data_IF_213664774807
#
_entry.id   IF_213664774807
#
_cell.length_a   1.000
_cell.length_b   1.000
_cell.length_c   1.000
_cell.angle_alpha   90.00
_cell.angle_beta   90.00
_cell.angle_gamma   90.00
#
_symmetry.space_group_name_H-M   'P 1'
#
loop_
_entity.id
_entity.type
_entity.pdbx_description
1 polymer ?
#
# COMPACT_ATOMS: atom_id res chain seq x y z
N UNK A 1 -4.26 6.02 16.00
CA UNK A 1 -3.33 6.32 15.34
C UNK A 1 -2.62 4.61 15.80
N UNK A 2 -2.00 3.88 14.90
CA UNK A 2 -1.40 2.71 15.33
C UNK A 2 -0.02 3.43 16.22
N UNK A 3 0.68 2.68 17.49
CA UNK A 3 1.72 3.57 18.10
C UNK A 3 2.82 3.27 17.77
N UNK A 4 2.91 2.77 16.34
CA UNK A 4 4.39 2.78 15.46
C UNK A 4 5.33 3.54 15.97
N UNK A 5 6.24 3.76 16.64
CA UNK A 5 7.31 5.14 16.92
C UNK A 5 7.74 5.50 15.21
N UNK A 6 7.82 7.08 16.09
CA UNK A 6 8.30 7.89 14.49
C UNK A 6 7.05 7.79 13.11
N UNK A 7 5.51 6.99 13.03
CA UNK A 7 4.83 6.52 12.23
C UNK A 7 3.88 7.82 12.25
N UNK A 8 3.82 8.62 11.22
CA UNK A 8 3.71 10.23 11.30
C UNK A 8 2.03 10.23 9.67
N UNK A 9 1.92 9.18 9.35
CA UNK A 9 1.22 9.23 7.82
C UNK A 9 0.46 10.82 7.94
N UNK A 10 0.71 11.41 6.49
CA UNK A 10 -0.53 12.58 5.83
C UNK A 10 -1.42 11.88 5.11
N UNK A 11 -2.62 11.91 5.22
CA UNK A 11 -3.65 11.09 4.51
C UNK A 11 -4.27 11.67 3.45
N UNK A 12 -4.48 11.52 2.59
CA UNK A 12 -4.80 11.66 1.29
C UNK A 12 -6.34 10.96 0.70
N UNK A 13 -7.08 12.02 0.62
CA UNK A 13 -8.53 11.47 -0.22
C UNK A 13 -9.00 11.63 -1.95
N UNK A 14 -7.52 12.10 -2.79
CA UNK A 14 -7.56 12.55 -4.07
C UNK A 14 -6.49 11.69 -4.55
N UNK A 15 -6.36 10.91 -5.67
CA UNK A 15 -5.16 10.36 -6.42
C UNK A 15 -4.35 11.37 -6.95
N UNK A 16 -4.69 12.26 -7.59
CA UNK A 16 -4.03 13.61 -8.28
C UNK A 16 -2.89 14.23 -6.87
N UNK A 17 -3.65 14.27 -6.15
CA UNK A 17 -2.89 15.30 -5.28
C UNK A 17 -1.73 14.42 -4.68
N UNK A 18 -2.43 12.70 -4.12
CA UNK A 18 -1.67 12.16 -4.00
C UNK A 18 -0.37 11.54 -4.84
N UNK A 19 -0.90 10.99 -5.93
CA UNK A 19 0.22 11.25 -7.11
C UNK A 19 1.07 12.17 -7.12
N UNK A 20 0.82 13.40 -7.72
CA UNK A 20 1.49 14.70 -6.98
C UNK A 20 2.69 14.44 -6.12
N UNK A 21 2.01 14.59 -5.02
CA UNK A 21 3.35 14.49 -3.87
C UNK A 21 4.40 13.27 -3.76
N UNK A 22 4.02 12.21 -4.04
CA UNK A 22 4.88 11.33 -4.19
C UNK A 22 5.34 11.26 -5.94
N UNK A 23 5.20 11.35 -6.71
CA UNK A 23 5.50 10.94 -7.95
C UNK A 23 7.23 10.96 -8.39
N UNK A 24 7.85 12.06 -7.87
CA UNK A 24 9.24 12.36 -7.84
C UNK A 24 10.54 11.00 -6.94
N UNK A 25 9.37 10.51 -5.76
CA UNK A 25 10.31 9.91 -5.41
C UNK A 25 10.05 8.01 -6.05
N UNK A 26 8.87 7.50 -6.44
CA UNK A 26 8.01 6.49 -7.44
C UNK A 26 9.13 6.32 -8.20
N UNK A 27 9.46 8.18 -8.95
CA UNK A 27 10.12 7.41 -10.58
C UNK A 27 11.81 7.39 -10.26
N UNK A 28 12.17 7.15 -8.89
CA UNK A 28 13.73 6.95 -8.48
C UNK A 28 13.47 5.21 -8.48
N UNK A 29 12.00 4.95 -7.95
CA UNK A 29 12.14 3.14 -7.85
C UNK A 29 11.84 2.63 -9.21
N UNK A 30 11.38 3.15 -10.14
CA UNK A 30 11.48 2.59 -11.81
C UNK A 30 12.77 2.02 -11.71
N UNK A 31 12.52 0.26 -12.35
CA UNK A 31 13.72 -0.14 -12.77
C UNK A 31 14.04 -1.37 -11.08
N UNK A 32 14.02 -0.29 -10.35
CA UNK A 32 14.49 -1.21 -8.87
C UNK A 32 13.55 -2.22 -8.41
N UNK A 33 14.43 -3.29 -8.22
CA UNK A 33 13.44 -4.83 -7.81
C UNK A 33 12.64 -4.40 -6.14
N UNK A 34 11.63 -5.06 -5.80
CA UNK A 34 10.99 -5.51 -4.28
C UNK A 34 12.21 -6.42 -3.99
N UNK A 35 12.67 -5.78 -2.71
CA UNK A 35 13.52 -7.35 -2.62
C UNK A 35 12.91 -8.16 -1.08
N UNK A 36 11.93 -7.18 -0.40
CA UNK A 36 11.29 -7.85 0.68
C UNK A 36 10.15 -6.89 0.71
N UNK A 37 9.25 -7.40 1.74
CA UNK A 37 8.03 -6.94 2.29
C UNK A 37 7.36 -7.13 3.79
N UNK A 38 6.94 -6.32 4.11
CA UNK A 38 6.80 -6.76 5.58
C UNK A 38 5.29 -6.18 5.93
N UNK A 39 4.31 -7.55 6.70
CA UNK A 39 3.53 -6.98 7.55
C UNK A 39 3.48 -7.22 8.70
N UNK A 40 2.67 -6.22 9.67
CA UNK A 40 2.09 -6.18 10.55
C UNK A 40 1.58 -7.71 11.29
N UNK A 41 2.01 -8.68 11.78
CA UNK A 41 1.28 -9.94 11.97
C UNK A 41 0.96 -9.56 13.50
N UNK A 42 0.03 -10.16 13.63
CA UNK A 42 -0.97 -10.20 15.29
C UNK A 42 -0.47 -12.05 16.03
N UNK A 43 0.29 -12.03 16.35
CA UNK A 43 0.23 -13.36 17.10
C UNK A 43 -0.58 -14.07 18.01
N UNK A 44 -1.23 -13.20 18.18
CA UNK A 44 -2.57 -13.63 19.43
C UNK A 44 -3.57 -14.49 18.00
N UNK A 45 -3.68 -13.58 17.38
CA UNK A 45 -4.58 -14.59 16.15
C UNK A 45 -4.58 -14.62 15.03
N UNK A 46 -2.69 -15.11 14.98
CA UNK A 46 -1.78 -15.34 13.84
C UNK A 46 -2.28 -15.22 12.69
N UNK A 47 -2.45 -13.99 12.64
CA UNK A 47 -2.63 -13.39 11.32
C UNK A 47 -2.64 -12.28 11.07
N UNK A 48 -2.47 -11.55 9.83
CA UNK A 48 -2.06 -10.29 9.00
C UNK A 48 -3.04 -9.45 9.98
N UNK A 49 -2.44 -8.70 10.65
CA UNK A 49 -3.20 -7.37 11.39
C UNK A 49 -3.22 -5.88 9.87
N UNK A 50 -4.46 -6.02 9.33
CA UNK A 50 -4.48 -5.55 8.21
C UNK A 50 -5.19 -3.49 8.12
N UNK A 51 -4.93 -3.38 9.97
CA UNK A 51 -4.74 -1.61 9.85
C UNK A 51 -3.49 -1.36 10.00
N UNK A 52 -2.83 -2.27 10.33
CA UNK A 52 -1.29 -2.08 10.40
C UNK A 52 -0.79 -1.73 8.95
N UNK A 53 0.51 -0.85 8.68
CA UNK A 53 0.84 -0.17 7.03
C UNK A 53 1.44 -1.81 6.51
N UNK A 54 1.08 -1.41 4.63
CA UNK A 54 1.71 -2.83 3.97
C UNK A 54 3.84 -1.64 3.95
N UNK A 55 4.21 -2.80 4.31
CA UNK A 55 5.91 -2.37 3.67
C UNK A 55 6.27 -3.04 2.57
N UNK A 56 6.54 -2.41 1.51
CA UNK A 56 7.74 -2.51 0.62
C UNK A 56 9.05 -2.17 0.16
N UNK A 57 10.25 -2.62 0.62
CA UNK A 57 11.39 -2.74 0.72
C UNK A 57 12.13 -2.56 -0.72
N UNK A 58 13.03 -1.69 -1.08
CA UNK A 58 13.64 -1.44 -2.57
C UNK A 58 14.99 -1.61 -2.49
N UNK A 59 15.33 -1.89 -1.05
CA UNK A 59 16.55 -1.90 -0.69
C UNK A 59 17.56 -0.24 -0.20
N UNK A 60 16.87 0.52 -0.96
CA UNK A 60 17.50 1.79 -0.47
C UNK A 60 16.33 2.86 0.12
N UNK A 61 14.95 2.66 0.16
CA UNK A 61 14.12 2.79 0.76
C UNK A 61 12.96 1.69 1.19
N UNK A 62 12.35 2.21 2.15
CA UNK A 62 10.95 1.48 1.80
C UNK A 62 9.87 2.20 2.01
N UNK A 63 9.12 1.48 1.25
CA UNK A 63 7.66 2.45 0.62
C UNK A 63 6.36 1.64 2.09
N UNK A 64 5.56 2.53 2.42
CA UNK A 64 4.75 2.20 3.75
C UNK A 64 3.64 2.87 2.85
N UNK A 65 2.67 1.54 3.67
CA UNK A 65 1.52 1.98 2.57
C UNK A 65 0.29 1.83 4.11
N UNK A 66 -0.75 2.72 3.87
CA UNK A 66 -1.89 2.71 5.00
C UNK A 66 -3.13 3.13 4.46
N UNK A 67 -4.27 2.83 4.24
CA UNK A 67 -5.67 2.63 4.34
C UNK A 67 -6.35 3.20 5.10
N UNK A 68 -6.88 4.00 5.56
CA UNK A 68 -8.07 3.97 6.26
C UNK A 68 -8.96 4.23 5.84
N UNK A 69 -10.42 4.22 6.85
CA UNK A 69 -11.50 4.51 6.82
C UNK A 69 -11.65 4.17 5.21
N UNK A 70 -13.19 5.13 4.73
CA UNK A 70 -13.83 4.66 3.76
C UNK A 70 -12.72 4.77 2.49
N UNK A 71 -12.27 5.85 2.14
CA UNK A 71 -11.07 6.34 1.20
C UNK A 71 -9.83 7.21 1.64
N UNK A 72 -9.16 6.92 2.28
CA UNK A 72 -7.72 7.59 2.73
C UNK A 72 -7.15 6.90 3.04
N UNK A 73 -5.96 7.38 1.99
CA UNK A 73 -4.70 6.77 1.76
C UNK A 73 -3.51 7.51 2.34
N UNK A 74 -2.55 7.06 2.90
CA UNK A 74 -1.02 7.59 3.46
C UNK A 74 -0.45 6.40 2.52
N UNK A 75 0.68 7.81 1.80
CA UNK A 75 2.48 6.46 1.64
C UNK A 75 3.55 7.49 2.27
N UNK A 76 3.86 6.94 2.77
CA UNK A 76 4.80 7.27 3.88
C UNK A 76 6.51 6.60 3.45
N UNK A 77 7.89 7.05 4.15
CA UNK A 77 8.96 6.91 3.32
C UNK A 77 9.63 6.71 4.47
N UNK A 78 10.24 5.16 4.92
CA UNK A 78 11.37 5.06 5.64
C UNK A 78 10.80 6.07 7.14
N UNK A 79 9.67 5.97 7.45
CA UNK A 79 9.15 6.38 8.73
C UNK A 79 9.54 5.16 10.03
N UNK A 80 9.21 4.08 9.39
CA UNK A 80 8.87 2.60 10.31
C UNK A 80 10.65 2.11 10.25
N UNK A 81 10.77 1.67 11.39
CA UNK A 81 12.21 0.79 11.79
C UNK A 81 11.58 -0.43 12.31
N UNK A 82 12.18 -1.18 11.61
CA UNK A 82 11.54 -2.63 11.51
C UNK A 82 12.16 -3.48 12.46
N UNK A 83 13.27 -2.93 13.10
CA UNK A 83 14.16 -3.22 14.11
C UNK A 83 13.56 -3.11 15.51
N UNK A 84 12.69 -2.02 15.13
CA UNK A 84 12.23 -1.36 16.85
C UNK A 84 11.16 -2.75 17.02
N UNK A 85 10.83 -3.18 18.03
CA UNK A 85 9.37 -4.05 18.50
C UNK A 85 8.60 -3.06 18.31
N UNK A 86 7.19 -3.71 17.98
CA UNK A 86 5.70 -3.09 18.36
C UNK A 86 5.40 -3.37 19.53
N UNK A 87 5.41 -2.15 20.09
CA UNK A 87 5.38 -2.23 21.71
C UNK A 87 3.76 -2.12 22.16
N UNK A 88 3.25 -2.26 20.94
CA UNK A 88 1.58 -1.73 21.46
C UNK A 88 0.92 -3.22 21.62
N UNK A 89 1.18 -3.47 23.26
CA UNK A 89 0.04 -4.54 23.57
C UNK A 89 0.59 -6.20 23.62
N UNK A 90 1.97 -5.78 23.36
CA UNK A 90 3.01 -6.99 23.50
C UNK A 90 2.89 -8.28 22.37
N UNK A 91 2.00 -7.70 21.52
CA UNK A 91 1.85 -9.39 20.48
C UNK A 91 1.90 -9.37 19.02
N UNK A 92 2.01 -7.91 18.98
CA UNK A 92 2.32 -7.89 17.30
C UNK A 92 3.84 -7.75 17.02
N UNK A 93 4.20 -8.55 16.03
CA UNK A 93 5.57 -8.42 15.24
C UNK A 93 6.19 -8.53 13.63
N UNK A 94 6.57 -8.07 13.50
CA UNK A 94 7.15 -7.75 11.70
C UNK A 94 7.07 -9.15 11.09
N UNK A 95 6.45 -9.76 10.27
CA UNK A 95 6.46 -10.96 9.44
C UNK A 95 6.71 -10.73 7.87
N UNK A 96 7.77 -11.16 7.00
CA UNK A 96 8.33 -10.93 6.13
C UNK A 96 7.58 -11.41 4.91
N UNK A 97 7.26 -10.82 3.93
CA UNK A 97 6.51 -11.68 2.77
C UNK A 97 5.75 -12.75 2.99
N UNK A 98 4.43 -12.59 3.74
CA UNK A 98 2.92 -13.83 4.19
C UNK A 98 2.40 -13.82 3.04
N UNK A 99 1.97 -12.43 2.00
CA UNK A 99 1.53 -13.20 1.44
C UNK A 99 1.59 -13.36 -0.03
N UNK A 100 0.64 -14.10 -1.01
CA UNK A 100 1.33 -14.73 -1.91
C UNK A 100 1.83 -13.38 -3.74
N UNK A 101 0.78 -12.60 -3.39
CA UNK A 101 1.10 -11.28 -4.07
C UNK A 101 2.34 -10.62 -4.28
N UNK A 102 2.38 -10.78 -2.79
CA UNK A 102 4.16 -9.90 -2.23
C UNK A 102 5.26 -10.77 -2.79
N UNK A 103 4.96 -12.45 -2.40
CA UNK A 103 5.87 -13.14 -2.95
C UNK A 103 6.01 -13.18 -4.76
N UNK A 104 4.98 -13.01 -5.39
CA UNK A 104 4.94 -13.01 -6.84
C UNK A 104 5.69 -11.63 -7.19
N UNK A 105 5.58 -10.36 -6.50
CA UNK A 105 6.67 -9.27 -6.96
C UNK A 105 8.04 -9.52 -6.92
N UNK A 106 7.76 -10.12 -5.25
CA UNK A 106 9.78 -10.28 -4.72
C UNK A 106 10.51 -10.47 -6.54
N UNK A 107 11.63 -9.56 -5.90
CA UNK A 107 12.63 -10.05 -6.58
C UNK A 107 12.77 -9.17 -8.44
N UNK A 108 11.51 -8.72 -8.46
CA UNK A 108 11.20 -8.33 -9.95
C UNK A 108 10.87 -6.71 -10.03
N UNK A 109 11.93 -6.32 -11.22
CA UNK A 109 11.73 -4.65 -11.21
C UNK A 109 10.84 -4.01 -11.45
N UNK A 110 9.78 -2.49 -10.54
CA UNK A 110 9.21 -1.99 -10.91
C UNK A 110 8.79 -1.40 -12.16
N UNK A 111 8.23 -1.53 -12.93
CA UNK A 111 7.70 -0.77 -14.21
C UNK A 111 6.87 0.59 -14.07
N UNK A 112 6.14 0.47 -13.30
CA UNK A 112 4.57 1.80 -13.16
C UNK A 112 4.15 1.50 -11.72
N UNK A 113 4.13 2.81 -11.36
CA UNK A 113 2.84 2.98 -9.92
C UNK A 113 2.02 3.97 -10.52
N UNK A 114 0.65 3.15 -9.94
CA UNK A 114 -0.57 4.28 -10.07
C UNK A 114 -1.40 4.14 -9.26
N UNK A 115 -2.30 5.36 -9.12
CA UNK A 115 -3.25 5.22 -7.85
C UNK A 115 -4.49 4.89 -8.73
N UNK A 116 -4.91 4.12 -8.19
CA UNK A 116 -7.14 3.37 -8.53
C UNK A 116 -7.84 4.35 -7.77
N UNK A 117 -8.98 4.97 -8.69
CA UNK A 117 -9.78 5.78 -7.76
C UNK A 117 -11.38 4.68 -8.29
N UNK A 118 -12.23 4.51 -7.67
CA UNK A 118 -13.73 4.45 -7.93
C UNK A 118 -14.04 5.49 -8.50
N UNK A 119 -14.63 5.47 -9.59
CA UNK A 119 -15.99 6.65 -9.78
C UNK A 119 -17.34 6.55 -9.67
N UNK A 120 -17.48 7.36 -8.77
CA UNK A 120 -19.63 7.00 -8.14
C UNK A 120 -20.21 7.77 -9.13
N UNK A 121 -21.23 7.60 -8.83
CA UNK A 121 -22.73 8.41 -9.50
C UNK A 121 -22.37 9.40 -8.26
N UNK A 122 -22.36 9.63 -7.28
CA UNK A 122 -22.49 10.59 -5.89
C UNK A 122 -21.59 11.58 -6.37
N UNK A 123 -22.52 13.03 -6.41
CA UNK A 123 -22.01 14.47 -6.36
C UNK A 123 -21.09 14.42 -4.91
N UNK A 124 -21.29 14.15 -4.04
CA UNK A 124 -20.52 15.24 -3.18
C UNK A 124 -19.38 14.00 -3.04
N UNK A 125 -19.12 12.76 -3.40
CA UNK A 125 -17.74 11.67 -3.55
C UNK A 125 -17.60 11.17 -4.65
N UNK A 126 -17.51 11.81 -6.04
CA UNK A 126 -17.55 11.22 -7.12
C UNK A 126 -16.74 10.19 -7.53
N UNK A 127 -15.25 10.06 -6.69
CA UNK A 127 -14.28 9.33 -7.09
C UNK A 127 -14.01 9.28 -5.16
N UNK A 128 -13.74 7.96 -5.52
CA UNK A 128 -12.98 7.14 -3.74
C UNK A 128 -11.65 6.75 -4.35
N UNK A 129 -10.69 7.10 -3.31
CA UNK A 129 -9.38 6.52 -3.36
C UNK A 129 -9.55 4.75 -3.12
N UNK A 130 -9.13 4.23 -3.69
CA UNK A 130 -9.53 2.76 -4.07
C UNK A 130 -7.70 2.07 -3.35
N UNK A 131 -6.87 2.31 -4.67
CA UNK A 131 -5.64 1.37 -3.99
C UNK A 131 -4.23 1.99 -4.96
N UNK A 132 -3.08 1.74 -4.13
CA UNK A 132 -1.77 2.10 -4.88
C UNK A 132 -1.70 0.91 -5.49
N UNK A 133 -1.51 0.80 -6.87
CA UNK A 133 -0.96 -0.31 -7.70
C UNK A 133 0.66 -0.06 -8.12
N UNK A 134 1.30 -1.43 -7.92
CA UNK A 134 2.58 -1.49 -8.82
C UNK A 134 2.66 -2.53 -9.57
N UNK A 135 3.01 -2.05 -10.97
CA UNK A 135 3.39 -3.42 -12.40
C UNK A 135 4.69 -2.92 -11.84
N UNK A 136 5.02 -4.57 -11.43
CA UNK A 136 6.36 -5.18 -11.09
C UNK A 136 6.64 -5.86 -12.66
N UNK A 137 7.56 -6.22 -13.55
CA UNK A 137 7.90 -6.95 -14.30
C UNK A 137 6.97 -8.49 -14.13
N UNK A 138 6.27 -8.55 -15.09
CA UNK A 138 4.81 -9.94 -15.17
C UNK A 138 4.44 -10.07 -13.45
N UNK A 139 4.12 -9.16 -12.46
CA UNK A 139 3.59 -9.09 -11.51
C UNK A 139 2.83 -7.98 -11.23
N UNK A 140 1.70 -7.77 -10.57
CA UNK A 140 0.86 -6.90 -10.33
C UNK A 140 0.62 -7.01 -8.86
N UNK A 141 0.70 -6.08 -7.78
CA UNK A 141 0.47 -5.91 -6.18
C UNK A 141 -0.02 -4.52 -6.64
N UNK A 142 -1.37 -5.02 -5.46
CA UNK A 142 -1.98 -3.86 -5.35
C UNK A 142 -2.42 -3.67 -3.99
N UNK A 143 -2.24 -2.48 -3.21
CA UNK A 143 -2.64 -2.07 -1.65
C UNK A 143 -4.04 -1.29 -1.72
N UNK A 144 -4.86 -1.96 -1.30
CA UNK A 144 -6.48 -1.87 -1.62
C UNK A 144 -6.70 -1.08 -0.23
N UNK A 145 -8.14 -0.34 -0.15
CA UNK A 145 -8.91 -0.41 0.71
C UNK A 145 -9.65 -1.39 1.24
N UNK A 146 -9.39 -2.20 2.10
CA UNK A 146 -10.47 -3.38 2.25
C UNK A 146 -11.77 -3.07 3.55
N UNK A 147 -12.50 -1.92 3.37
CA UNK A 147 -13.37 -1.60 3.87
C UNK A 147 -12.46 -0.66 5.27
N UNK A 148 -11.68 -0.11 5.25
CA UNK A 148 -10.99 0.81 6.56
C UNK A 148 -9.87 0.24 6.28
N UNK A 149 -9.66 -0.97 6.17
CA UNK A 149 -8.18 -1.38 6.25
C UNK A 149 -6.93 -1.85 5.26
N UNK A 150 -6.19 -2.46 5.05
CA UNK A 150 -5.34 -2.28 3.90
C UNK A 150 -5.60 -3.69 3.60
N UNK A 151 -5.69 -4.18 1.86
CA UNK A 151 -5.87 -5.16 1.45
C UNK A 151 -4.96 -5.43 0.66
N UNK A 152 -4.38 -6.78 -0.24
CA UNK A 152 -3.41 -6.90 -1.23
C UNK A 152 -4.16 -8.02 -2.27
N UNK A 153 -3.93 -7.36 -3.41
CA UNK A 153 -4.04 -8.50 -4.37
C UNK A 153 -3.51 -8.17 -5.64
N UNK A 154 -3.18 -9.45 -6.43
CA UNK A 154 -2.64 -9.85 -8.05
C UNK A 154 -3.19 -9.03 -8.95
N UNK A 155 -4.44 -9.49 -8.90
CA UNK A 155 -6.08 -9.59 -9.58
C UNK A 155 -6.28 -7.98 -10.14
N UNK A 156 -6.39 -7.69 -11.45
CA UNK A 156 -6.86 -6.19 -11.42
C UNK A 156 -8.19 -5.91 -11.62
N UNK A 157 -8.56 -4.98 -10.96
CA UNK A 157 -9.50 -4.22 -10.76
C UNK A 157 -10.60 -4.21 -11.76
N UNK A 158 -10.09 -4.74 -13.32
CA UNK A 158 -11.12 -4.96 -14.44
C UNK A 158 -12.08 -6.34 -14.28
N UNK A 159 -11.68 -7.17 -13.78
CA UNK A 159 -12.09 -8.20 -13.45
C UNK A 159 -12.92 -8.37 -11.78
N UNK A 160 -13.08 -7.27 -11.17
CA UNK A 160 -13.82 -6.85 -10.05
C UNK A 160 -15.82 -6.39 -10.92
N UNK A 161 -16.58 -6.71 -10.22
CA UNK A 161 -18.08 -6.38 -10.33
C UNK A 161 -18.43 -4.87 -10.96
N UNK A 162 -18.69 -4.36 -12.07
CA UNK A 162 -19.31 -3.22 -12.73
C UNK A 162 -18.44 -1.96 -11.97
N UNK A 163 -17.49 -1.56 -11.91
CA UNK A 163 -17.49 0.04 -11.23
C UNK A 163 -16.32 1.27 -12.17
N UNK A 164 -16.83 2.12 -12.40
CA UNK A 164 -16.18 3.09 -13.33
C UNK A 164 -14.46 3.27 -12.61
N UNK A 165 -13.75 2.78 -13.31
CA UNK A 165 -12.16 2.45 -12.49
C UNK A 165 -11.69 3.69 -13.17
N UNK A 166 -10.89 4.51 -12.18
CA UNK A 166 -10.17 5.66 -12.98
C UNK A 166 -8.37 5.35 -12.64
N UNK A 167 -7.47 5.34 -13.27
CA UNK A 167 -6.07 5.21 -13.01
C UNK A 167 -5.55 6.56 -13.18
N UNK A 168 -5.03 6.98 -12.01
CA UNK A 168 -3.79 8.18 -11.76
C UNK A 168 -2.43 7.80 -12.19
N UNK A 169 -1.81 7.80 -13.30
CA UNK A 169 -0.44 7.31 -13.21
C UNK A 169 0.89 8.16 -12.32
N UNK A 170 1.56 7.78 -11.57
CA UNK A 170 2.33 8.23 -10.89
C UNK A 170 3.73 8.37 -11.33
N UNK A 171 4.86 7.04 -12.17
CA UNK A 171 5.79 6.79 -12.40
C UNK A 171 5.99 5.88 -13.24
#
# INVERSE_FOLDING_TARGET
MIGIEGYDPAWHHDAEALAAVHRTRFVRLIGRPLRSSWLMWDMAERGWFADGPVILDFGTTHVEITHRKFDECAITWDQIDLNVPIDWYEHFDWRPDPHAALRAARGRPLRAVNIIELVTVADWRPRILHAVEFLFEGARLAVYNAMDENGLTDVPEKDLPVTNWRRVHVA
#
